data_IF_552343160704
#
_entry.id   IF_552343160704
#
_cell.length_a   1.000
_cell.length_b   1.000
_cell.length_c   1.000
_cell.angle_alpha   90.00
_cell.angle_beta   90.00
_cell.angle_gamma   90.00
#
_symmetry.space_group_name_H-M   'P 1'
#
loop_
_entity.id
_entity.type
_entity.pdbx_description
1 polymer ?
#
# COMPACT_ATOMS: atom_id res chain seq x y z
N UNK A 1 60.08 8.46 -16.38
CA UNK A 1 58.53 7.38 -16.09
C UNK A 1 58.41 7.02 -14.70
N UNK A 2 57.82 8.18 -13.69
CA UNK A 2 57.61 7.18 -12.63
C UNK A 2 56.54 6.09 -12.34
N UNK A 3 56.69 5.67 -11.27
CA UNK A 3 55.63 4.52 -11.12
C UNK A 3 54.32 4.95 -10.73
N UNK A 4 53.55 4.09 -10.83
CA UNK A 4 52.01 4.28 -11.46
C UNK A 4 51.45 3.89 -9.48
N UNK A 5 50.73 4.49 -9.01
CA UNK A 5 50.62 4.64 -7.35
C UNK A 5 49.38 3.45 -7.44
N UNK A 6 49.54 2.14 -6.94
CA UNK A 6 48.35 1.42 -6.68
C UNK A 6 47.18 1.95 -5.89
N UNK A 7 46.01 2.29 -6.26
CA UNK A 7 45.09 2.07 -5.60
C UNK A 7 44.10 0.83 -4.95
N UNK A 8 44.02 0.95 -3.89
CA UNK A 8 43.55 0.06 -3.07
C UNK A 8 42.11 -0.35 -3.69
N UNK A 9 42.05 -1.87 -4.33
CA UNK A 9 40.58 -2.27 -4.73
C UNK A 9 39.18 -1.98 -3.98
N UNK A 10 38.74 -0.93 -3.69
CA UNK A 10 37.38 -0.60 -3.16
C UNK A 10 36.49 -1.54 -2.80
N UNK A 11 36.62 -3.33 -2.10
CA UNK A 11 35.29 -3.98 -2.48
C UNK A 11 34.64 -3.64 -1.45
N UNK A 12 33.71 -2.93 -2.24
CA UNK A 12 32.27 -2.82 -1.89
C UNK A 12 31.64 -4.08 -1.85
N UNK A 13 31.33 -4.72 -0.22
CA UNK A 13 30.16 -5.77 -0.48
C UNK A 13 28.73 -5.11 -0.26
N UNK A 14 28.20 -5.97 -1.53
CA UNK A 14 26.66 -5.62 -1.57
C UNK A 14 26.30 -5.75 0.14
N UNK A 15 26.01 -4.74 0.25
CA UNK A 15 24.91 -4.44 1.86
C UNK A 15 23.63 -4.53 0.86
N UNK A 16 23.08 -5.98 0.61
CA UNK A 16 21.50 -5.99 0.65
C UNK A 16 21.17 -6.23 2.49
N UNK A 17 21.13 -4.73 2.91
CA UNK A 17 20.25 -4.65 4.00
C UNK A 17 18.74 -4.35 3.00
N UNK A 18 17.67 -5.22 3.34
CA UNK A 18 16.35 -5.05 2.08
C UNK A 18 15.71 -3.61 3.34
N UNK A 19 16.33 -2.38 3.44
CA UNK A 19 15.92 -1.43 3.86
C UNK A 19 15.53 -0.79 3.12
N UNK A 20 14.21 -1.04 1.85
CA UNK A 20 13.23 -0.47 1.20
C UNK A 20 13.23 1.13 1.71
N UNK A 21 14.14 1.78 1.17
CA UNK A 21 14.23 3.07 1.42
C UNK A 21 12.86 3.86 1.35
N UNK A 22 12.12 3.80 2.99
CA UNK A 22 10.58 4.62 2.71
C UNK A 22 10.52 5.73 2.70
N UNK A 23 10.04 5.32 1.28
CA UNK A 23 9.72 6.48 0.56
C UNK A 23 8.86 7.56 1.29
N UNK A 24 9.33 9.16 1.81
CA UNK A 24 8.05 9.76 1.69
C UNK A 24 6.67 9.87 1.50
N UNK A 25 6.54 9.38 0.20
CA UNK A 25 5.84 9.29 -0.71
C UNK A 25 4.64 7.94 -0.21
N UNK A 26 5.65 7.08 -0.35
CA UNK A 26 5.19 5.47 0.71
C UNK A 26 4.28 5.74 2.17
N UNK A 27 5.01 6.63 2.46
CA UNK A 27 4.32 6.99 4.16
C UNK A 27 3.29 7.76 3.84
N UNK A 28 2.95 8.91 3.49
CA UNK A 28 2.45 9.63 2.94
C UNK A 28 0.64 8.41 2.65
N UNK A 29 1.20 8.08 1.45
CA UNK A 29 -0.04 7.13 1.29
C UNK A 29 -0.71 6.18 1.84
N UNK A 30 0.65 5.63 3.43
CA UNK A 30 0.02 4.50 4.45
C UNK A 30 -0.68 5.62 5.13
N UNK A 31 -0.13 6.42 5.38
CA UNK A 31 -1.22 6.91 6.87
C UNK A 31 -2.59 7.59 5.75
N UNK A 32 -2.44 7.90 4.52
CA UNK A 32 -3.95 8.28 4.10
C UNK A 32 -4.61 6.54 4.23
N UNK A 33 -4.14 5.78 3.80
CA UNK A 33 -4.90 4.07 3.80
C UNK A 33 -5.36 3.52 5.09
N UNK A 34 -4.42 4.18 5.80
CA UNK A 34 -4.81 3.77 7.30
C UNK A 34 -5.97 4.70 7.74
N UNK A 35 -5.64 5.94 7.55
CA UNK A 35 -7.00 7.15 7.83
C UNK A 35 -8.40 6.31 7.58
N UNK A 36 -8.73 6.13 5.80
CA UNK A 36 -9.79 5.60 5.33
C UNK A 36 -9.92 4.21 5.88
N UNK A 37 -8.88 2.98 6.02
CA UNK A 37 -9.21 2.22 6.56
C UNK A 37 -9.91 2.46 7.99
N UNK A 38 -9.59 2.93 8.79
CA UNK A 38 -10.13 2.96 10.27
C UNK A 38 -11.55 3.25 9.84
N UNK A 39 -11.59 5.14 9.21
CA UNK A 39 -13.14 5.34 9.02
C UNK A 39 -14.12 4.63 8.68
N UNK A 40 -13.67 3.57 7.97
CA UNK A 40 -14.36 2.71 6.82
C UNK A 40 -14.67 1.56 7.77
N UNK A 41 -14.16 0.76 8.58
CA UNK A 41 -14.14 -0.01 9.52
C UNK A 41 -15.03 0.73 10.38
N UNK A 42 -15.11 1.64 11.34
CA UNK A 42 -15.82 2.28 11.97
C UNK A 42 -17.47 2.34 11.57
N UNK A 43 -17.68 2.78 10.46
CA UNK A 43 -18.67 3.15 9.40
C UNK A 43 -19.48 2.26 8.90
N UNK A 44 -18.99 0.38 8.85
CA UNK A 44 -18.86 -0.35 8.71
C UNK A 44 -19.26 -1.71 9.38
N UNK A 45 -18.43 -1.78 10.15
CA UNK A 45 -18.46 -2.85 11.23
C UNK A 45 -18.47 -2.45 12.83
N UNK A 46 -19.43 -3.03 13.49
CA UNK A 46 -19.04 -3.11 14.71
C UNK A 46 -18.27 -3.70 15.83
N UNK A 47 -17.23 -3.60 15.57
CA UNK A 47 -16.20 -4.17 16.37
C UNK A 47 -15.35 -3.51 17.43
N UNK A 48 -15.17 -3.46 18.82
CA UNK A 48 -14.24 -3.34 19.32
C UNK A 48 -12.85 -2.78 19.17
N UNK A 49 -12.51 -3.45 18.22
CA UNK A 49 -10.92 -3.48 18.15
C UNK A 49 -10.66 -4.03 16.51
N UNK A 50 -9.86 -3.18 15.81
CA UNK A 50 -9.44 -3.38 14.71
C UNK A 50 -8.16 -3.45 14.62
N UNK A 51 -7.05 -4.73 14.18
CA UNK A 51 -5.82 -4.86 14.20
C UNK A 51 -5.40 -4.48 13.05
N UNK A 52 -4.39 -4.00 12.29
CA UNK A 52 -3.73 -3.85 11.58
C UNK A 52 -1.92 -4.01 10.84
N UNK A 53 -1.60 -5.24 10.90
CA UNK A 53 -0.37 -5.07 10.43
C UNK A 53 0.28 -4.02 9.86
N UNK A 54 1.62 -2.94 10.97
CA UNK A 54 1.67 -2.07 9.67
C UNK A 54 2.59 -2.34 8.70
N UNK A 55 3.21 -3.29 8.47
CA UNK A 55 4.26 -3.64 7.33
C UNK A 55 3.15 -3.79 6.47
N UNK A 56 1.69 -4.37 6.43
CA UNK A 56 0.72 -4.67 5.08
C UNK A 56 0.29 -3.56 4.66
N UNK A 57 -0.05 -2.27 5.32
CA UNK A 57 -0.14 -1.03 4.50
C UNK A 57 1.14 -0.35 3.58
N UNK A 58 2.03 -0.77 4.46
CA UNK A 58 3.44 0.18 3.92
C UNK A 58 3.49 -0.33 2.58
N UNK A 59 3.35 -1.82 2.58
CA UNK A 59 3.98 -2.56 1.36
C UNK A 59 2.31 -2.09 0.00
N UNK A 60 1.42 -2.43 0.71
CA UNK A 60 0.35 -1.79 -0.92
C UNK A 60 0.31 -0.61 -0.55
N UNK A 61 0.71 0.33 -0.27
CA UNK A 61 1.51 1.82 -0.61
C UNK A 61 2.44 1.72 -1.69
N UNK A 62 3.32 0.79 -1.14
CA UNK A 62 4.26 0.68 -2.14
C UNK A 62 4.18 0.44 -3.06
N UNK A 63 3.12 -0.89 -3.44
CA UNK A 63 2.51 -1.39 -4.75
C UNK A 63 1.88 -0.57 -5.42
N UNK A 64 0.91 0.82 -4.54
CA UNK A 64 0.35 1.56 -5.15
C UNK A 64 1.24 2.59 -5.90
N UNK A 65 2.32 2.88 -5.54
CA UNK A 65 3.24 3.81 -6.12
C UNK A 65 3.84 3.00 -7.19
N UNK A 66 4.36 1.60 -7.40
CA UNK A 66 4.87 1.20 -8.35
C UNK A 66 3.86 1.03 -9.62
N UNK A 67 2.69 0.28 -9.42
CA UNK A 67 1.17 0.29 -10.14
C UNK A 67 0.81 1.83 -11.01
N UNK A 68 0.91 2.83 -10.21
CA UNK A 68 0.65 4.42 -10.78
C UNK A 68 1.43 4.93 -11.51
N UNK A 69 3.41 4.44 -11.41
CA UNK A 69 4.37 5.20 -11.82
C UNK A 69 4.47 4.67 -13.44
N UNK A 70 3.87 3.24 -13.44
CA UNK A 70 3.98 3.13 -15.06
C UNK A 70 2.79 3.66 -15.93
N UNK A 71 1.89 4.81 -15.42
CA UNK A 71 0.95 5.27 -15.99
C UNK A 71 0.71 6.85 -15.97
N UNK A 72 0.40 7.18 -17.43
CA UNK A 72 0.17 8.45 -17.61
C UNK A 72 -0.01 9.48 -16.15
N UNK A 73 0.44 10.72 -15.47
CA UNK A 73 -0.05 10.91 -14.46
C UNK A 73 0.13 10.49 -13.26
N UNK A 74 0.92 8.93 -13.49
CA UNK A 74 1.40 8.38 -12.40
C UNK A 74 0.16 8.56 -10.82
N UNK A 75 0.49 8.72 -9.75
CA UNK A 75 -0.57 8.39 -8.62
C UNK A 75 -1.54 9.34 -8.60
N UNK A 76 -1.15 10.66 -9.41
CA UNK A 76 -2.19 11.91 -9.43
C UNK A 76 -3.31 11.44 -10.24
N UNK A 77 -3.07 10.92 -11.21
CA UNK A 77 -4.07 9.73 -12.40
C UNK A 77 -5.11 8.74 -11.27
N UNK A 78 -4.74 8.37 -10.18
CA UNK A 78 -5.11 6.76 -9.64
C UNK A 78 -5.89 7.71 -8.72
N UNK A 79 -7.15 6.18 -8.64
CA UNK A 79 -8.27 6.41 -7.92
C UNK A 79 -7.96 5.08 -6.88
N UNK A 80 -7.98 5.30 -5.80
CA UNK A 80 -7.46 4.00 -5.08
C UNK A 80 -9.08 3.40 -4.81
N UNK A 81 -10.11 2.39 -5.04
CA UNK A 81 -10.52 1.60 -3.80
C UNK A 81 -10.10 0.68 -2.90
N UNK A 82 -10.11 0.99 -1.87
CA UNK A 82 -10.21 -0.17 -0.83
C UNK A 82 -11.30 -0.95 -0.55
N UNK A 83 -11.37 -2.47 -0.26
CA UNK A 83 -11.99 -3.48 0.11
C UNK A 83 -11.72 -4.16 1.30
N UNK A 84 -12.43 -4.24 1.98
CA UNK A 84 -12.26 -5.42 3.42
C UNK A 84 -13.13 -6.68 3.11
N UNK A 85 -12.25 -8.02 2.77
CA UNK A 85 -13.09 -9.26 2.53
C UNK A 85 -13.25 -9.49 4.25
N UNK A 86 -14.63 -9.65 4.41
CA UNK A 86 -14.70 -10.35 6.08
C UNK A 86 -15.95 -11.76 5.70
N UNK A 87 -15.68 -12.74 6.71
CA UNK A 87 -17.09 -13.66 6.54
C UNK A 87 -17.39 -14.33 5.06
N UNK A 88 -16.37 -14.32 4.24
CA UNK A 88 -17.14 -14.78 2.87
C UNK A 88 -17.90 -13.69 1.99
N UNK A 89 -17.44 -12.08 2.37
CA UNK A 89 -18.21 -11.15 1.80
C UNK A 89 -16.77 -9.90 1.49
N UNK A 90 -17.25 -9.49 0.48
CA UNK A 90 -16.15 -7.97 0.22
C UNK A 90 -16.80 -6.65 0.23
N UNK A 91 -16.57 -5.75 0.93
CA UNK A 91 -17.06 -4.50 1.14
C UNK A 91 -15.86 -3.56 1.00
N UNK A 92 -16.68 -2.35 0.29
CA UNK A 92 -15.87 -1.51 -0.50
C UNK A 92 -16.11 -0.37 0.97
N UNK A 93 -15.45 0.08 1.36
CA UNK A 93 -14.82 1.05 2.13
C UNK A 93 -15.09 2.40 1.99
N UNK A 94 -13.46 2.59 1.19
CA UNK A 94 -13.30 3.31 1.34
C UNK A 94 -13.27 3.71 -0.71
N UNK A 95 -13.41 4.95 -1.40
CA UNK A 95 -12.57 5.52 -2.43
C UNK A 95 -11.67 6.96 -2.62
N UNK A 96 -10.46 6.41 -2.79
CA UNK A 96 -9.44 7.61 -2.49
C UNK A 96 -9.16 8.02 -4.28
N UNK A 97 -9.50 9.36 -4.24
CA UNK A 97 -8.79 10.41 -5.32
C UNK A 97 -7.53 10.88 -5.18
N UNK A 98 -6.38 10.40 -5.82
CA UNK A 98 -5.10 11.15 -5.44
C UNK A 98 -5.20 12.51 -5.83
N UNK A 99 -5.58 13.31 -6.76
CA UNK A 99 -5.51 14.45 -6.93
C UNK A 99 -7.31 14.77 -7.67
N UNK A 100 -8.02 14.96 -7.01
CA UNK A 100 -9.33 15.87 -6.96
C UNK A 100 -9.53 16.75 -8.58
N UNK A 101 -8.31 17.20 -8.99
CA UNK A 101 -8.40 18.15 -9.87
C UNK A 101 -7.98 17.61 -11.52
N UNK A 102 -7.46 16.30 -11.30
CA UNK A 102 -7.06 15.55 -12.17
C UNK A 102 -8.28 14.51 -12.79
N UNK A 103 -8.57 14.01 -13.98
CA UNK A 103 -8.92 13.15 -14.57
C UNK A 103 -8.50 12.04 -13.80
N UNK A 104 -9.20 10.95 -13.32
CA UNK A 104 -8.89 9.61 -13.14
C UNK A 104 -8.87 8.66 -14.34
N UNK A 105 -7.31 7.83 -14.48
CA UNK A 105 -7.37 6.83 -15.92
C UNK A 105 -6.83 5.84 -15.12
N UNK A 106 -6.73 5.38 -14.20
CA UNK A 106 -5.82 4.56 -13.37
C UNK A 106 -6.92 4.20 -12.10
N UNK A 107 -7.80 2.79 -12.13
CA UNK A 107 -7.98 2.61 -11.13
C UNK A 107 -7.60 1.27 -10.18
N UNK A 108 -7.17 1.63 -8.83
CA UNK A 108 -6.51 0.10 -8.21
C UNK A 108 -7.75 -0.14 -6.96
N UNK A 109 -7.82 -1.49 -7.48
CA UNK A 109 -8.84 -1.96 -5.65
C UNK A 109 -7.37 -2.48 -5.33
N UNK A 110 -7.82 -2.00 -4.16
CA UNK A 110 -7.10 -3.02 -2.71
C UNK A 110 -7.77 -3.69 -1.80
N UNK A 111 -7.85 -4.79 -1.93
CA UNK A 111 -8.35 -6.06 -0.98
C UNK A 111 -7.81 -6.45 0.05
N UNK A 112 -8.25 -5.90 1.31
CA UNK A 112 -7.75 -6.64 2.23
C UNK A 112 -8.55 -7.98 3.14
N UNK A 113 -7.88 -9.21 3.60
CA UNK A 113 -8.40 -10.47 3.47
C UNK A 113 -8.54 -9.96 5.37
N UNK A 114 -9.58 -10.01 5.72
CA UNK A 114 -9.66 -10.31 7.42
C UNK A 114 -8.99 -12.05 7.43
N UNK A 115 -8.30 -12.01 8.72
CA UNK A 115 -8.39 -13.88 9.82
C UNK A 115 -9.23 -13.98 10.06
N UNK A 116 -8.92 -15.40 10.18
CA UNK A 116 -10.37 -16.56 10.43
C UNK A 116 -10.02 -16.55 12.01
N UNK A 117 -10.29 -14.87 12.53
CA UNK A 117 -10.44 -15.28 14.31
C UNK A 117 -11.49 -16.07 14.68
N UNK A 118 -11.42 -16.10 15.59
CA UNK A 118 -12.35 -16.95 16.73
C UNK A 118 -12.99 -15.81 17.50
N UNK A 119 -12.85 -14.50 17.95
CA UNK A 119 -13.50 -13.58 18.45
C UNK A 119 -14.25 -12.86 17.64
N UNK A 120 -15.62 -12.46 17.34
CA UNK A 120 -16.35 -11.85 16.42
C UNK A 120 -16.34 -10.19 16.51
N UNK A 121 -16.14 -9.40 17.88
CA UNK A 121 -15.39 -8.50 18.26
C UNK A 121 -14.45 -7.44 18.12
N UNK A 122 -13.21 -8.45 17.43
CA UNK A 122 -12.10 -8.05 16.71
C UNK A 122 -11.76 -8.40 15.58
N UNK A 123 -11.67 -7.50 14.75
CA UNK A 123 -11.08 -7.40 13.19
C UNK A 123 -9.93 -7.30 13.12
N UNK A 124 -8.98 -8.79 12.72
CA UNK A 124 -7.82 -8.93 12.28
C UNK A 124 -7.59 -9.10 10.81
N UNK A 125 -6.53 -8.13 10.46
CA UNK A 125 -6.14 -8.18 9.00
C UNK A 125 -5.39 -9.45 8.75
N UNK A 126 -5.18 -10.40 7.56
CA UNK A 126 -4.44 -11.08 7.43
C UNK A 126 -2.94 -10.29 6.85
N UNK A 127 -1.86 -10.75 6.90
CA UNK A 127 -0.26 -10.15 6.49
C UNK A 127 -0.48 -9.95 4.96
N UNK A 128 -1.92 -10.49 4.37
CA UNK A 128 -1.59 -10.35 2.88
C UNK A 128 -2.51 -9.63 2.30
N UNK A 129 -2.78 -8.91 1.10
CA UNK A 129 -3.65 -8.50 0.33
C UNK A 129 -3.68 -8.47 -1.22
N UNK A 130 -4.75 -8.50 -1.80
CA UNK A 130 -4.59 -8.54 -2.88
C UNK A 130 -4.98 -6.96 -3.81
N UNK A 131 -4.25 -6.88 -4.84
CA UNK A 131 -4.12 -5.30 -5.78
C UNK A 131 -4.41 -6.18 -7.71
N UNK A 132 -5.65 -5.16 -8.00
CA UNK A 132 -6.05 -4.93 -8.64
C UNK A 132 -5.98 -3.94 -9.87
N UNK A 133 -4.96 -3.13 -10.86
CA UNK A 133 -5.55 -2.17 -11.83
C UNK A 133 -6.29 -2.75 -12.61
N UNK A 134 -7.42 -1.49 -13.00
CA UNK A 134 -8.38 -1.58 -13.87
C UNK A 134 -7.60 0.07 -14.62
N UNK A 135 -7.09 0.37 -15.90
CA UNK A 135 -6.94 0.89 -16.45
C UNK A 135 -8.84 1.14 -17.31
N UNK A 136 -8.71 3.00 -17.09
CA UNK A 136 -9.68 3.59 -17.93
C UNK A 136 -9.06 3.84 -19.23
N UNK A 137 -10.88 3.51 -20.10
CA UNK A 137 -10.36 3.93 -21.76
C UNK A 137 -9.64 5.45 -22.02
#
# INVERSE_FOLDING_TARGET
>A
MPPVIQSPAFTLSPITEEEEVESMEARLVTKKLESVLYRGVERYFNVDAFIVPRNTLLKAAHDILRLSSERPLGLRGALVELYLCYDGSCKRLAQVVADPRQEVKTVIKLTLHQDETSDPATLHLRSGYTMERCCLP
#
